data_IF_179187878859
#
_entry.id   IF_179187878859
#
_cell.length_a   1.000
_cell.length_b   1.000
_cell.length_c   1.000
_cell.angle_alpha   90.00
_cell.angle_beta   90.00
_cell.angle_gamma   90.00
#
_symmetry.space_group_name_H-M   'P 1'
#
loop_
_entity.id
_entity.type
_entity.pdbx_description
1 polymer ?
#
# COMPACT_ATOMS: atom_id res chain seq x y z
N UNK A 1 -11.82 0.67 21.47
CA UNK A 1 -10.83 0.33 19.91
C UNK A 1 -10.26 1.33 19.88
N UNK A 2 -9.34 1.74 19.30
CA UNK A 2 -8.56 2.88 18.72
C UNK A 2 -9.51 3.19 17.79
N UNK A 3 -9.27 4.71 17.14
CA UNK A 3 -10.16 5.18 16.20
C UNK A 3 -9.02 5.01 14.88
N UNK A 4 -8.47 5.20 15.22
CA UNK A 4 -7.07 4.88 14.10
C UNK A 4 -5.69 4.52 14.56
N UNK A 5 -4.60 4.04 13.85
CA UNK A 5 -3.49 3.98 13.94
C UNK A 5 -2.76 4.21 13.22
N UNK A 6 -1.70 4.73 13.53
CA UNK A 6 -0.45 5.66 12.89
C UNK A 6 0.54 4.40 11.94
N UNK A 7 0.92 4.67 11.02
CA UNK A 7 2.28 4.07 10.15
C UNK A 7 2.87 4.99 9.69
N UNK A 8 4.22 4.74 10.22
CA UNK A 8 5.20 5.59 9.34
C UNK A 8 5.38 5.14 8.20
N UNK A 9 5.72 6.03 7.10
CA UNK A 9 6.31 5.50 5.33
C UNK A 9 7.23 6.22 5.44
N UNK A 10 7.80 6.82 5.71
CA UNK A 10 9.30 7.93 5.33
C UNK A 10 10.37 7.08 5.63
N UNK A 11 10.50 7.28 4.08
CA UNK A 11 11.87 6.93 3.83
C UNK A 11 11.80 5.33 3.03
N UNK A 12 10.23 4.32 3.28
CA UNK A 12 10.21 3.27 2.66
C UNK A 12 10.49 3.65 0.83
N UNK A 13 10.96 2.81 0.42
CA UNK A 13 11.67 2.79 -1.10
C UNK A 13 10.41 2.03 -1.54
N UNK A 14 10.37 2.15 -3.18
CA UNK A 14 9.26 1.47 -3.95
C UNK A 14 9.43 0.21 -4.31
N UNK A 15 8.56 -0.93 -3.78
CA UNK A 15 8.72 -2.40 -3.34
C UNK A 15 8.76 -2.34 -1.86
N UNK A 16 8.68 -1.41 -1.21
CA UNK A 16 8.80 -2.20 0.35
C UNK A 16 7.61 -2.06 1.13
N UNK A 17 7.56 -3.54 1.61
CA UNK A 17 6.37 -3.60 2.53
C UNK A 17 6.81 -3.51 3.90
N UNK A 18 5.18 -3.48 4.77
CA UNK A 18 5.12 -2.75 6.57
C UNK A 18 4.56 -4.04 6.25
N UNK A 19 5.56 -4.81 7.80
CA UNK A 19 4.68 -6.21 8.33
C UNK A 19 3.70 -5.72 9.46
N UNK A 20 2.86 -6.44 10.03
CA UNK A 20 1.80 -6.89 10.73
C UNK A 20 2.55 -6.24 11.93
N UNK A 21 3.91 -6.92 12.22
CA UNK A 21 4.77 -6.57 13.62
C UNK A 21 5.54 -5.19 13.52
N UNK A 22 5.58 -4.63 12.57
CA UNK A 22 6.29 -2.96 12.34
C UNK A 22 5.38 -2.58 12.92
N UNK A 23 4.26 -2.39 12.90
CA UNK A 23 3.70 -1.76 13.56
C UNK A 23 3.15 -1.32 15.05
N UNK A 24 3.41 0.42 15.59
CA UNK A 24 3.40 0.17 16.79
C UNK A 24 2.01 0.63 17.55
N UNK A 25 1.68 -0.16 18.28
CA UNK A 25 0.48 -0.67 18.61
C UNK A 25 -0.11 -0.01 19.97
N UNK A 26 -0.86 0.92 20.23
CA UNK A 26 -1.42 1.20 21.32
C UNK A 26 -1.49 0.42 22.14
N UNK A 27 -1.36 0.83 23.30
CA UNK A 27 -1.44 -0.01 25.02
C UNK A 27 -2.89 -0.65 24.85
N UNK A 28 -3.16 -1.88 25.10
CA UNK A 28 -4.10 -2.94 25.29
C UNK A 28 -4.57 -3.39 23.97
N UNK A 29 -4.11 -3.32 22.62
CA UNK A 29 -4.25 -3.80 21.38
C UNK A 29 -3.61 -4.97 21.30
N UNK A 30 -4.36 -5.57 20.03
CA UNK A 30 -3.68 -6.83 19.90
C UNK A 30 -3.95 -7.41 17.92
N UNK A 31 -3.18 -7.50 17.67
CA UNK A 31 -3.17 -8.08 15.91
C UNK A 31 -3.78 -9.50 16.37
N UNK A 32 -4.79 -9.82 15.72
CA UNK A 32 -5.37 -11.21 15.40
C UNK A 32 -4.47 -11.54 14.00
N UNK A 33 -3.95 -11.04 13.16
CA UNK A 33 -2.91 -11.21 11.89
C UNK A 33 -1.73 -12.06 12.45
N UNK A 34 -1.14 -12.60 11.58
CA UNK A 34 0.22 -13.19 11.36
C UNK A 34 1.31 -11.87 11.65
N UNK A 35 2.28 -12.31 12.65
CA UNK A 35 3.18 -11.29 12.08
C UNK A 35 4.02 -10.61 10.74
N UNK A 36 3.76 -11.84 9.75
CA UNK A 36 4.39 -11.73 8.67
C UNK A 36 3.24 -10.98 7.91
N UNK A 37 2.23 -10.74 8.40
CA UNK A 37 0.86 -10.26 7.01
C UNK A 37 1.64 -8.91 6.80
N UNK A 38 1.87 -8.73 5.56
CA UNK A 38 1.54 -7.32 4.59
C UNK A 38 0.63 -7.03 4.82
N UNK A 39 0.57 -5.61 5.72
CA UNK A 39 -0.58 -4.37 5.85
C UNK A 39 -0.24 -3.00 5.16
N UNK A 40 0.61 -2.96 4.43
CA UNK A 40 0.91 -1.63 3.70
C UNK A 40 1.99 -2.23 2.76
N UNK A 41 2.18 -1.89 1.51
CA UNK A 41 2.91 -1.89 0.38
C UNK A 41 3.11 -0.87 -0.73
N UNK A 42 4.24 -0.05 -0.70
CA UNK A 42 4.85 0.90 -1.57
C UNK A 42 5.06 0.37 -2.67
N UNK A 43 4.00 0.88 -3.66
CA UNK A 43 4.13 0.82 -5.33
C UNK A 43 5.21 1.47 -5.56
N UNK A 44 5.99 1.08 -6.77
CA UNK A 44 7.05 1.86 -8.05
C UNK A 44 5.67 2.79 -8.64
N UNK A 45 6.11 3.67 -8.72
CA UNK A 45 5.37 4.27 -10.40
C UNK A 45 5.33 3.57 -10.82
N UNK A 46 4.12 2.76 -11.15
CA UNK A 46 3.85 2.75 -13.12
C UNK A 46 3.32 3.52 -13.71
N UNK A 47 4.33 3.02 -14.70
CA UNK A 47 3.58 4.66 -16.32
C UNK A 47 2.25 4.02 -16.22
N UNK A 48 1.34 5.10 -16.15
CA UNK A 48 0.12 5.08 -16.73
C UNK A 48 0.32 4.18 -18.08
N UNK A 49 0.46 3.12 -18.52
CA UNK A 49 -0.52 2.55 -19.63
C UNK A 49 -1.63 3.25 -19.90
N UNK A 50 -1.39 4.61 -20.25
CA UNK A 50 -2.59 5.28 -20.98
C UNK A 50 -4.08 4.13 -21.96
N UNK A 51 -4.68 4.03 -21.32
CA UNK A 51 -5.76 3.12 -21.86
C UNK A 51 -5.48 3.19 -23.22
N UNK A 52 -5.10 2.38 -24.03
CA UNK A 52 -5.23 2.41 -25.53
C UNK A 52 -6.46 2.02 -25.68
N UNK A 53 -7.03 3.24 -25.76
CA UNK A 53 -8.84 3.00 -25.87
C UNK A 53 -9.57 4.24 -26.29
N UNK A 54 -8.94 4.72 -26.71
CA UNK A 54 -9.77 6.40 -27.18
C UNK A 54 -9.42 7.47 -28.08
N UNK A 55 -8.49 6.44 -29.48
CA UNK A 55 -8.46 7.26 -30.47
C UNK A 55 -8.35 5.72 -32.01
N UNK A 56 -8.83 5.81 -33.10
CA UNK A 56 -8.98 6.34 -34.21
C UNK A 56 -10.80 5.75 -34.69
N UNK A 57 -11.19 6.72 -35.13
CA UNK A 57 -12.74 6.48 -35.86
C UNK A 57 -11.60 7.61 -36.42
N UNK A 58 -11.13 6.85 -37.41
CA UNK A 58 -10.65 7.98 -38.85
C UNK A 58 -10.26 6.73 -39.70
N UNK A 59 -11.42 6.26 -40.71
CA UNK A 59 -10.71 6.45 -42.36
C UNK A 59 -9.66 5.00 -42.89
N UNK A 60 -9.86 4.42 -43.62
CA UNK A 60 -10.18 3.96 -44.62
C UNK A 60 -10.21 2.18 -44.97
#
# INVERSE_FOLDING_TARGET
IPDNVTVSVQGLAAGAAVLAKDLVLPEGVKLTVEEDTVVLQVLAAQAEEVSEGEEEAAEA
#
